data_IF_852449239651
#
_entry.id   IF_852449239651
#
_cell.length_a   1.000
_cell.length_b   1.000
_cell.length_c   1.000
_cell.angle_alpha   90.00
_cell.angle_beta   90.00
_cell.angle_gamma   90.00
#
_symmetry.space_group_name_H-M   'P 1'
#
loop_
_entity.id
_entity.type
_entity.pdbx_description
1 polymer ?
#
# COMPACT_ATOMS: atom_id res chain seq x y z
N UNK A 1 -6.50 7.30 8.04
CA UNK A 1 -5.43 6.16 8.44
C UNK A 1 -6.25 5.17 9.01
N UNK A 2 -5.74 3.85 7.70
CA UNK A 2 -6.49 2.45 8.39
C UNK A 2 -4.96 1.70 9.28
N UNK A 3 -5.75 1.41 10.54
CA UNK A 3 -4.60 1.20 11.37
C UNK A 3 -5.37 -0.69 11.66
N UNK A 4 -4.12 -1.36 11.99
CA UNK A 4 -4.55 -2.47 12.83
C UNK A 4 -4.93 -2.44 14.00
N UNK A 5 -5.83 -3.16 14.67
CA UNK A 5 -6.03 -3.49 16.29
C UNK A 5 -5.85 -4.44 16.79
N UNK A 6 -4.71 -4.72 17.47
CA UNK A 6 -4.66 -6.03 18.03
C UNK A 6 -5.06 -6.19 19.75
N UNK A 7 -6.01 -6.71 20.43
CA UNK A 7 -6.14 -6.84 21.82
C UNK A 7 -5.31 -7.77 22.40
N UNK A 8 -4.78 -7.59 23.62
CA UNK A 8 -4.32 -8.61 24.40
C UNK A 8 -4.71 -8.46 25.87
N UNK A 9 -5.27 -9.60 26.18
CA UNK A 9 -6.77 -9.66 27.56
C UNK A 9 -6.40 -10.98 28.24
N UNK A 10 -6.09 -10.77 29.62
CA UNK A 10 -6.59 -11.59 30.55
C UNK A 10 -7.87 -12.54 30.95
N UNK A 11 -8.94 -11.78 30.11
CA UNK A 11 -10.05 -12.35 30.29
C UNK A 11 -10.41 -12.87 29.34
N UNK A 12 -10.97 -14.26 29.77
CA UNK A 12 -11.93 -15.75 29.02
C UNK A 12 -12.88 -15.86 28.38
N UNK A 13 -14.23 -15.30 29.28
CA UNK A 13 -15.32 -15.28 28.91
C UNK A 13 -15.70 -14.22 27.80
N UNK A 14 -16.76 -14.96 27.01
CA UNK A 14 -16.60 -14.87 25.31
C UNK A 14 -17.51 -13.29 25.43
N UNK A 15 -17.75 -12.85 26.38
CA UNK A 15 -18.58 -11.43 25.88
C UNK A 15 -17.81 -10.68 26.00
N UNK A 16 -16.69 -10.37 26.50
CA UNK A 16 -15.19 -9.62 25.81
C UNK A 16 -15.34 -9.57 24.96
N UNK A 17 -15.18 -10.78 24.22
CA UNK A 17 -14.30 -11.03 22.64
C UNK A 17 -15.14 -10.74 21.71
N UNK A 18 -16.57 -10.97 21.64
CA UNK A 18 -17.64 -10.43 20.84
C UNK A 18 -17.43 -8.55 20.81
N UNK A 19 -17.77 -8.28 21.86
CA UNK A 19 -17.47 -6.78 22.30
C UNK A 19 -16.32 -6.07 21.40
N UNK A 20 -15.03 -6.77 21.67
CA UNK A 20 -13.78 -6.13 21.41
C UNK A 20 -13.83 -6.16 19.81
N UNK A 21 -14.51 -6.99 19.01
CA UNK A 21 -14.56 -7.14 17.66
C UNK A 21 -15.42 -6.02 17.05
N UNK A 22 -16.53 -6.21 17.99
CA UNK A 22 -17.83 -4.63 17.88
C UNK A 22 -17.24 -3.21 17.63
N UNK A 23 -16.10 -3.04 18.91
CA UNK A 23 -15.26 -1.63 19.19
C UNK A 23 -14.08 -1.78 17.98
N UNK A 24 -14.46 -2.80 16.91
CA UNK A 24 -12.95 -2.36 15.52
C UNK A 24 -11.66 -3.21 15.74
N UNK A 25 -11.71 -3.97 17.14
CA UNK A 25 -10.63 -4.68 17.05
C UNK A 25 -10.10 -5.65 15.57
N UNK A 26 -9.22 -5.90 15.15
CA UNK A 26 -8.89 -6.67 14.25
C UNK A 26 -9.09 -8.41 14.57
N UNK A 27 -7.97 -8.32 15.40
CA UNK A 27 -7.65 -9.37 16.33
C UNK A 27 -7.83 -9.04 17.74
N UNK A 28 -8.35 -10.56 18.65
CA UNK A 28 -7.97 -10.67 19.88
C UNK A 28 -7.20 -11.72 20.60
N UNK A 29 -6.41 -11.90 21.52
CA UNK A 29 -5.48 -12.71 21.70
C UNK A 29 -5.67 -12.72 22.94
N UNK A 30 -6.53 -14.15 23.80
CA UNK A 30 -5.58 -13.97 25.33
C UNK A 30 -4.47 -14.29 25.94
N UNK A 31 -3.98 -13.87 27.20
CA UNK A 31 -2.71 -14.27 27.31
C UNK A 31 -2.79 -15.45 28.43
N UNK A 32 -1.97 -16.25 28.68
CA UNK A 32 -0.39 -15.77 28.35
C UNK A 32 -0.04 -15.89 26.83
N UNK A 33 -0.08 -15.27 25.70
CA UNK A 33 0.19 -15.49 23.90
C UNK A 33 1.66 -15.73 24.18
N UNK A 34 1.96 -16.75 23.13
CA UNK A 34 3.54 -17.20 22.83
C UNK A 34 4.15 -15.57 21.88
N UNK A 35 4.84 -14.99 22.44
CA UNK A 35 6.12 -14.07 21.34
C UNK A 35 5.97 -14.86 19.73
N UNK A 36 5.90 -15.88 19.33
CA UNK A 36 5.86 -16.47 17.99
C UNK A 36 4.94 -15.98 17.68
N UNK A 37 3.61 -16.18 18.11
CA UNK A 37 2.24 -16.11 17.63
C UNK A 37 1.87 -14.83 17.81
N UNK A 38 1.86 -14.09 18.79
CA UNK A 38 1.50 -12.90 18.60
C UNK A 38 2.72 -11.97 17.38
N UNK A 39 4.07 -12.48 17.29
CA UNK A 39 4.48 -11.97 15.86
C UNK A 39 4.14 -12.66 14.57
N UNK A 40 3.13 -13.78 14.41
CA UNK A 40 2.77 -14.25 12.83
C UNK A 40 1.30 -13.29 13.04
N UNK A 41 0.94 -12.79 14.06
CA UNK A 41 -0.47 -12.17 13.70
C UNK A 41 -0.35 -10.80 13.30
N UNK A 42 0.72 -10.18 14.10
CA UNK A 42 1.07 -8.65 13.66
C UNK A 42 1.48 -8.42 12.41
N UNK A 43 2.66 -9.81 11.68
CA UNK A 43 2.86 -9.60 10.62
C UNK A 43 1.73 -10.10 9.24
N UNK A 44 1.13 -11.04 9.56
CA UNK A 44 -0.18 -11.31 8.40
C UNK A 44 -1.43 -9.81 8.73
N UNK A 45 -1.30 -9.03 9.67
CA UNK A 45 -2.14 -8.05 9.88
C UNK A 45 -1.85 -7.12 9.12
N UNK A 46 -0.10 -6.95 9.04
CA UNK A 46 0.35 -5.65 8.53
C UNK A 46 0.55 -6.26 6.98
N UNK A 47 0.39 -7.29 6.24
CA UNK A 47 0.49 -7.73 5.13
C UNK A 47 -1.20 -7.94 4.37
N UNK A 48 -2.14 -7.85 5.00
CA UNK A 48 -3.69 -7.60 4.73
C UNK A 48 -3.94 -5.96 4.34
N UNK A 49 -3.24 -4.81 5.67
CA UNK A 49 -3.48 -4.16 5.44
C UNK A 49 -2.79 -3.39 4.17
N UNK A 50 -1.42 -3.39 4.05
CA UNK A 50 -0.37 -3.51 3.00
C UNK A 50 -1.31 -3.74 1.39
N UNK A 51 -2.08 -4.69 1.64
CA UNK A 51 -2.53 -5.14 -0.13
C UNK A 51 -3.51 -4.48 -0.28
N UNK A 52 -4.32 -4.30 0.44
CA UNK A 52 -5.42 -3.11 0.36
C UNK A 52 -5.17 -1.89 -0.16
N UNK A 53 -3.79 -1.14 0.25
CA UNK A 53 -3.37 -0.27 0.24
C UNK A 53 -2.87 0.21 -1.11
N UNK A 54 -2.30 -1.20 -1.42
CA UNK A 54 -1.10 -1.66 -3.15
C UNK A 54 -2.36 -1.81 -3.94
N UNK A 55 -3.97 -2.27 -3.65
CA UNK A 55 -4.93 -2.58 -4.00
C UNK A 55 -5.84 -1.17 -5.06
N UNK A 56 -4.95 0.13 -5.06
CA UNK A 56 -5.71 1.02 -5.38
C UNK A 56 -4.61 1.91 -5.66
N UNK A 57 -3.14 1.58 -5.82
CA UNK A 57 -1.71 2.39 -5.90
C UNK A 57 -1.22 1.70 -7.76
N UNK A 58 -1.19 2.84 -7.90
CA UNK A 58 0.12 3.20 -9.60
C UNK A 58 1.06 3.01 -9.10
N UNK A 59 2.19 2.00 -9.75
CA UNK A 59 3.48 2.04 -9.63
C UNK A 59 4.42 2.41 -10.79
N UNK A 60 5.16 2.88 -11.05
CA UNK A 60 6.06 3.15 -11.98
C UNK A 60 7.55 3.06 -11.83
N UNK A 61 7.90 1.95 -13.00
CA UNK A 61 9.22 1.15 -12.66
C UNK A 61 9.75 2.22 -13.95
N UNK A 62 10.63 3.24 -13.88
CA UNK A 62 11.09 4.07 -15.14
C UNK A 62 12.38 3.21 -15.64
N UNK A 63 13.15 2.35 -15.37
CA UNK A 63 13.94 1.41 -15.44
C UNK A 63 13.46 0.44 -16.23
N UNK A 64 12.40 -0.01 -16.14
CA UNK A 64 11.90 -1.13 -17.21
C UNK A 64 10.39 -0.38 -18.25
N UNK A 65 10.55 0.51 -18.00
CA UNK A 65 9.65 1.61 -18.45
C UNK A 65 8.13 0.96 -18.50
N UNK A 66 7.67 0.78 -17.14
CA UNK A 66 6.84 0.36 -17.13
C UNK A 66 6.00 0.77 -15.79
N UNK A 67 4.43 1.02 -16.08
CA UNK A 67 3.50 1.02 -15.20
C UNK A 67 2.75 0.22 -14.41
N UNK A 68 2.66 0.16 -13.51
CA UNK A 68 1.68 -1.27 -12.91
C UNK A 68 0.93 -0.09 -12.19
N UNK A 69 -0.70 -1.05 -13.23
CA UNK A 69 -1.90 -0.76 -12.32
C UNK A 69 -2.19 -1.73 -11.19
N UNK A 70 -3.09 -0.93 -10.08
CA UNK A 70 -3.52 -1.61 -8.90
C UNK A 70 -4.33 -3.28 -9.01
N UNK A 71 -4.90 -3.40 -10.14
CA UNK A 71 -5.28 -4.67 -10.64
C UNK A 71 -3.62 -5.65 -11.02
N UNK A 72 -2.96 -5.63 -11.04
CA UNK A 72 -1.35 -5.99 -11.52
C UNK A 72 -1.12 -6.20 -12.94
N UNK A 73 -2.52 -5.57 -13.88
CA UNK A 73 -1.70 -5.05 -15.51
C UNK A 73 -0.80 -4.35 -15.40
N UNK A 74 -0.14 -4.53 -16.54
CA UNK A 74 1.18 -3.97 -16.74
C UNK A 74 1.21 -2.99 -17.93
N UNK A 75 1.45 -1.77 -17.84
CA UNK A 75 1.33 -1.05 -19.08
C UNK A 75 3.34 -1.12 -19.76
N UNK A 76 3.67 -1.08 -20.77
CA UNK A 76 4.81 -0.78 -21.57
C UNK A 76 4.76 0.56 -21.91
N UNK A 77 5.92 1.35 -21.52
CA UNK A 77 6.11 2.53 -22.35
C UNK A 77 7.88 2.67 -23.02
N UNK A 78 7.62 3.32 -24.38
CA UNK A 78 8.85 3.59 -25.06
C UNK A 78 9.92 4.53 -24.10
N UNK A 79 10.84 4.17 -24.83
CA UNK A 79 12.27 5.06 -23.77
C UNK A 79 11.66 6.73 -23.14
N UNK A 80 10.97 7.32 -24.30
CA UNK A 80 10.66 9.06 -24.19
C UNK A 80 9.42 8.73 -23.70
N UNK A 81 7.94 8.01 -23.91
CA UNK A 81 7.64 8.05 -22.74
C UNK A 81 7.54 7.78 -21.48
N UNK A 82 8.72 7.17 -21.11
CA UNK A 82 8.67 6.93 -19.74
C UNK A 82 9.71 7.95 -19.09
N UNK A 83 10.44 8.93 -20.26
CA UNK A 83 11.15 9.87 -19.71
C UNK A 83 9.96 11.53 -19.22
N UNK A 84 9.42 11.22 -20.43
CA UNK A 84 8.13 12.17 -20.02
C UNK A 84 7.34 12.03 -19.03
N UNK A 85 7.11 10.70 -18.45
CA UNK A 85 5.92 10.40 -17.37
C UNK A 85 6.97 10.71 -16.31
N UNK A 86 8.15 10.43 -16.21
CA UNK A 86 9.04 10.93 -15.11
C UNK A 86 9.16 12.05 -14.60
N UNK A 87 9.24 12.79 -15.38
CA UNK A 87 9.23 14.31 -15.57
C UNK A 87 7.86 14.78 -15.00
N UNK A 88 7.10 14.11 -15.55
CA UNK A 88 5.98 14.66 -14.87
C UNK A 88 5.66 14.39 -13.48
N UNK A 89 5.69 13.17 -13.08
CA UNK A 89 5.51 12.42 -11.38
C UNK A 89 6.84 13.58 -10.57
N UNK A 90 8.23 13.71 -11.06
CA UNK A 90 8.94 14.56 -10.01
C UNK A 90 8.66 15.87 -9.92
N UNK A 91 7.60 16.77 -11.10
CA UNK A 91 6.84 18.11 -10.91
C UNK A 91 5.72 17.94 -10.07
N UNK A 92 4.98 17.29 -9.92
CA UNK A 92 3.98 16.68 -8.76
C UNK A 92 2.93 16.89 -10.13
N UNK A 93 2.93 16.32 -11.30
CA UNK A 93 1.71 16.20 -12.42
C UNK A 93 1.87 17.40 -13.46
N UNK A 94 2.46 18.66 -12.97
CA UNK A 94 1.78 19.21 -13.46
C UNK A 94 3.34 20.15 -14.36
N UNK A 95 3.36 20.07 -15.69
CA UNK A 95 4.36 20.81 -16.34
C UNK A 95 4.06 21.46 -17.34
N UNK A 96 4.50 22.68 -17.56
CA UNK A 96 3.91 23.48 -18.86
C UNK A 96 5.07 22.73 -20.16
N UNK A 97 4.00 23.21 -21.51
CA UNK A 97 4.51 21.99 -22.55
C UNK A 97 5.63 23.01 -23.08
N UNK A 98 6.52 23.64 -23.30
CA UNK A 98 7.60 24.30 -23.34
C UNK A 98 8.29 24.20 -22.93
N UNK A 99 8.40 23.35 -21.46
CA UNK A 99 9.87 22.78 -20.77
C UNK A 99 9.68 21.44 -21.18
N UNK A 100 8.65 20.55 -21.34
CA UNK A 100 8.69 19.52 -22.15
C UNK A 100 9.50 19.17 -23.45
N UNK A 101 9.23 20.54 -24.46
CA UNK A 101 9.53 20.92 -26.16
C UNK A 101 11.13 20.87 -25.80
N UNK A 102 11.60 21.93 -24.87
CA UNK A 102 12.89 21.83 -24.35
C UNK A 102 13.80 21.15 -23.91
N UNK A 103 13.28 20.13 -23.14
CA UNK A 103 13.57 19.27 -23.04
C UNK A 103 13.81 17.69 -23.83
N UNK A 104 12.64 17.82 -23.83
CA UNK A 104 12.83 16.65 -25.23
C UNK A 104 12.80 16.18 -26.42
N UNK A 105 12.67 17.55 -26.71
CA UNK A 105 12.32 18.23 -28.62
C UNK A 105 11.31 18.13 -28.65
N UNK A 106 10.78 18.17 -30.39
CA UNK A 106 9.68 17.70 -30.91
C UNK A 106 9.10 16.55 -30.27
N UNK A 107 8.21 16.61 -29.74
CA UNK A 107 6.90 15.53 -29.17
C UNK A 107 5.99 14.92 -29.88
#
# INVERSE_FOLDING_TARGET
PKMGIVILTARVQGIDRAQSYESGADIYLTKPVSPIELKTVLINLGRRMDYEERENTWIFHPKSFSLVSPSGQTIKFSATESAIFLELIISGGLLPLHKLIQRFGEI
#
